data_IF_413677983640
#
_entry.id   IF_413677983640
#
_cell.length_a   1.000
_cell.length_b   1.000
_cell.length_c   1.000
_cell.angle_alpha   90.00
_cell.angle_beta   90.00
_cell.angle_gamma   90.00
#
_symmetry.space_group_name_H-M   'P 1'
#
loop_
_entity.id
_entity.type
_entity.pdbx_description
1 polymer ?
#
# COMPACT_ATOMS: atom_id res chain seq x y z
N UNK A 1 32.39 37.07 -7.01
CA UNK A 1 31.49 38.22 -5.97
C UNK A 1 30.72 38.55 -6.73
N UNK A 2 29.41 38.27 -6.54
CA UNK A 2 28.00 38.47 -6.75
C UNK A 2 27.47 39.10 -8.04
N UNK A 3 26.48 39.17 -8.91
CA UNK A 3 24.94 38.28 -7.98
C UNK A 3 23.84 38.08 -9.71
N UNK A 4 23.51 37.18 -9.60
CA UNK A 4 22.09 36.75 -10.11
C UNK A 4 20.92 37.17 -10.82
N UNK A 5 20.25 36.15 -11.97
CA UNK A 5 19.46 36.10 -12.38
C UNK A 5 18.40 36.44 -13.32
N UNK A 6 17.48 35.59 -14.16
CA UNK A 6 15.83 35.84 -14.82
C UNK A 6 16.27 35.94 -16.31
N UNK A 7 14.99 35.18 -16.19
CA UNK A 7 14.61 34.73 -17.72
C UNK A 7 13.13 35.40 -17.69
N UNK A 8 11.92 35.12 -18.61
CA UNK A 8 12.19 34.88 -20.03
C UNK A 8 11.39 35.36 -21.29
N UNK A 9 11.55 34.83 -22.33
CA UNK A 9 10.43 35.47 -22.94
C UNK A 9 11.23 36.28 -24.19
N UNK A 10 11.04 35.88 -25.90
CA UNK A 10 11.44 36.88 -26.69
C UNK A 10 9.86 36.00 -27.79
N UNK A 11 9.23 36.92 -28.64
CA UNK A 11 8.23 36.60 -30.03
C UNK A 11 8.76 36.69 -31.17
N UNK A 12 8.38 36.34 -31.89
CA UNK A 12 8.25 36.47 -33.55
C UNK A 12 10.11 36.50 -34.48
N UNK A 13 10.14 36.25 -35.83
CA UNK A 13 9.31 35.96 -37.15
C UNK A 13 9.00 34.87 -37.40
N UNK A 14 8.42 34.58 -38.77
CA UNK A 14 7.61 35.73 -39.74
C UNK A 14 6.24 34.67 -40.20
N UNK A 15 5.97 35.55 -40.96
CA UNK A 15 4.32 34.96 -42.23
C UNK A 15 4.87 34.58 -43.87
N UNK A 16 4.48 33.72 -43.81
CA UNK A 16 4.83 33.76 -45.90
C UNK A 16 3.72 33.00 -46.29
N UNK A 17 2.90 33.82 -47.07
CA UNK A 17 1.73 32.79 -47.03
C UNK A 17 1.59 32.68 -48.90
N UNK A 18 0.59 31.53 -48.91
CA UNK A 18 0.36 30.97 -50.77
C UNK A 18 -1.11 30.38 -50.31
N UNK A 19 -2.12 30.81 -50.86
CA UNK A 19 -3.33 30.77 -50.65
C UNK A 19 -3.97 29.74 -51.65
N UNK A 20 -4.75 29.02 -51.40
CA UNK A 20 -6.00 27.54 -51.66
C UNK A 20 -6.10 26.41 -50.89
N UNK A 21 -7.62 26.27 -50.88
CA UNK A 21 -9.13 26.88 -50.62
C UNK A 21 -9.97 25.73 -49.74
N UNK A 22 -10.73 26.81 -49.05
CA UNK A 22 -12.22 25.62 -48.65
C UNK A 22 -12.07 24.67 -48.10
N UNK A 23 -12.27 24.70 -46.10
CA UNK A 23 -13.04 23.69 -45.08
C UNK A 23 -13.01 23.86 -44.10
N UNK A 24 -13.54 24.14 -43.19
CA UNK A 24 -13.59 24.72 -41.69
C UNK A 24 -13.68 23.49 -40.69
N UNK A 25 -13.07 22.61 -40.81
CA UNK A 25 -13.15 21.14 -40.13
C UNK A 25 -11.87 20.55 -39.62
N UNK A 26 -10.59 20.66 -40.44
CA UNK A 26 -9.27 20.15 -39.98
C UNK A 26 -8.22 20.86 -39.12
N UNK A 27 -8.72 22.11 -38.47
CA UNK A 27 -7.59 22.81 -37.82
C UNK A 27 -7.59 22.73 -35.97
N UNK A 28 -8.54 21.91 -35.69
CA UNK A 28 -8.47 21.01 -34.12
C UNK A 28 -7.43 20.51 -33.90
N UNK A 29 -7.65 19.16 -35.22
CA UNK A 29 -7.09 17.78 -34.67
C UNK A 29 -5.30 18.00 -35.30
N UNK A 30 -4.92 18.52 -35.86
CA UNK A 30 -3.38 19.22 -35.93
C UNK A 30 -2.97 20.09 -34.44
N UNK A 31 -3.71 20.52 -34.21
CA UNK A 31 -3.41 20.99 -32.91
C UNK A 31 -2.96 20.12 -31.59
N UNK A 32 -3.91 18.91 -31.46
CA UNK A 32 -3.77 18.20 -30.82
C UNK A 32 -2.21 17.07 -30.98
N UNK A 33 -2.08 16.98 -31.93
CA UNK A 33 -0.66 16.10 -32.44
C UNK A 33 0.44 16.62 -32.08
N UNK A 34 0.55 18.06 -31.95
CA UNK A 34 1.77 18.50 -31.29
C UNK A 34 1.95 18.51 -30.09
N UNK A 35 0.97 18.84 -28.80
CA UNK A 35 0.63 18.51 -27.57
C UNK A 35 0.71 16.63 -27.31
N UNK A 36 0.16 15.89 -28.07
CA UNK A 36 0.47 14.50 -27.97
C UNK A 36 2.30 14.01 -27.43
N UNK A 37 3.30 14.94 -28.39
CA UNK A 37 4.56 14.80 -28.42
C UNK A 37 5.11 14.88 -26.95
N UNK A 38 4.48 16.10 -26.84
CA UNK A 38 4.78 16.90 -25.69
C UNK A 38 4.27 15.74 -24.19
N UNK A 39 3.21 15.55 -24.38
CA UNK A 39 2.51 14.55 -23.12
C UNK A 39 3.46 13.09 -23.24
N UNK A 40 3.69 12.70 -24.03
CA UNK A 40 4.46 11.58 -24.20
C UNK A 40 6.04 11.62 -23.82
N UNK A 41 6.92 12.68 -24.09
CA UNK A 41 8.31 13.21 -23.49
C UNK A 41 7.49 13.25 -21.85
N UNK A 42 6.90 13.85 -21.27
CA UNK A 42 6.56 14.10 -20.07
C UNK A 42 6.18 12.93 -19.30
N UNK A 43 5.35 12.21 -19.83
CA UNK A 43 4.64 10.97 -19.38
C UNK A 43 6.35 9.77 -19.32
N UNK A 44 6.87 10.13 -20.07
CA UNK A 44 7.84 8.83 -20.86
C UNK A 44 9.14 9.42 -19.31
N UNK A 45 9.65 10.78 -19.01
CA UNK A 45 10.56 11.13 -18.34
C UNK A 45 10.12 10.91 -16.78
N UNK A 46 8.37 11.09 -16.45
CA UNK A 46 8.09 10.63 -15.47
C UNK A 46 7.99 9.32 -15.31
N UNK A 47 7.87 8.58 -16.07
CA UNK A 47 8.15 6.73 -16.07
C UNK A 47 9.24 6.71 -16.29
N UNK A 48 10.52 6.99 -16.59
CA UNK A 48 11.90 7.21 -16.57
C UNK A 48 12.43 7.34 -14.87
N UNK A 49 11.75 8.52 -14.15
CA UNK A 49 12.28 8.61 -13.07
C UNK A 49 11.71 7.13 -12.13
N UNK A 50 10.65 6.67 -12.60
CA UNK A 50 10.05 5.74 -12.10
C UNK A 50 11.65 4.32 -12.25
N UNK A 51 11.89 4.51 -13.32
CA UNK A 51 13.29 3.69 -13.08
C UNK A 51 13.09 2.27 -14.04
N UNK A 52 12.27 2.34 -14.68
CA UNK A 52 11.47 1.24 -15.36
C UNK A 52 12.16 0.92 -17.04
N UNK A 53 13.20 1.89 -17.32
CA UNK A 53 13.78 1.57 -18.56
C UNK A 53 15.51 1.59 -18.24
N UNK A 54 16.01 0.32 -18.59
CA UNK A 54 17.52 0.22 -19.05
C UNK A 54 17.54 0.07 -20.33
N UNK A 55 17.86 0.73 -21.11
CA UNK A 55 17.73 0.71 -23.02
C UNK A 55 18.99 -0.11 -23.43
N UNK A 56 20.20 -0.41 -22.48
CA UNK A 56 21.41 -1.20 -23.03
C UNK A 56 21.71 -2.31 -22.50
N UNK A 57 20.99 -3.59 -22.75
CA UNK A 57 21.46 -4.71 -22.60
C UNK A 57 20.53 -5.89 -23.40
N UNK A 58 20.15 -5.47 -24.39
CA UNK A 58 19.54 -6.55 -25.85
C UNK A 58 21.12 -7.47 -25.88
N UNK A 59 20.96 -8.57 -25.22
CA UNK A 59 21.83 -9.60 -26.16
C UNK A 59 20.88 -10.64 -26.71
N UNK A 60 20.90 -10.55 -28.13
CA UNK A 60 20.21 -10.95 -28.71
C UNK A 60 20.15 -12.64 -28.76
N UNK A 61 19.50 -13.29 -28.24
CA UNK A 61 19.49 -14.55 -27.35
C UNK A 61 18.27 -15.13 -28.64
N UNK A 62 18.75 -15.41 -29.63
CA UNK A 62 18.36 -16.29 -30.90
C UNK A 62 17.96 -17.84 -30.18
N UNK A 63 16.87 -18.15 -29.19
CA UNK A 63 16.21 -18.61 -28.70
C UNK A 63 15.79 -19.72 -29.55
N UNK A 64 16.31 -20.98 -30.06
CA UNK A 64 15.21 -21.63 -30.77
C UNK A 64 14.40 -22.49 -29.64
N UNK A 65 13.37 -23.23 -29.96
CA UNK A 65 12.69 -23.52 -28.94
C UNK A 65 12.72 -24.81 -28.38
N UNK A 66 13.09 -24.93 -26.98
CA UNK A 66 13.46 -25.74 -26.29
C UNK A 66 12.72 -26.37 -25.33
N UNK A 67 12.03 -28.03 -25.57
CA UNK A 67 11.19 -28.38 -24.83
C UNK A 67 11.45 -28.34 -23.65
N UNK A 68 10.39 -27.95 -22.51
CA UNK A 68 10.96 -27.81 -21.45
C UNK A 68 10.00 -28.64 -20.62
N UNK A 69 10.66 -29.79 -19.96
CA UNK A 69 10.92 -30.76 -19.79
C UNK A 69 10.53 -29.85 -17.70
N UNK A 70 8.84 -30.28 -17.41
CA UNK A 70 8.75 -29.97 -15.69
C UNK A 70 8.81 -31.27 -15.05
N UNK A 71 9.52 -30.57 -13.86
CA UNK A 71 10.14 -30.95 -12.84
C UNK A 71 8.96 -30.85 -11.53
N UNK A 72 8.10 -31.23 -10.65
CA UNK A 72 7.04 -31.46 -10.15
C UNK A 72 7.45 -31.02 -8.85
N UNK A 73 7.57 -30.02 -8.10
CA UNK A 73 7.68 -29.68 -6.65
C UNK A 73 6.17 -29.64 -6.17
N UNK A 74 5.98 -30.75 -5.43
CA UNK A 74 4.90 -31.01 -4.76
C UNK A 74 4.20 -29.81 -3.70
N UNK A 75 2.90 -29.71 -4.12
CA UNK A 75 1.33 -29.30 -2.96
C UNK A 75 0.12 -29.05 -4.26
N UNK A 76 -0.73 -29.55 -3.56
CA UNK A 76 -1.54 -28.43 -3.46
C UNK A 76 -3.10 -28.77 -4.48
N UNK A 77 -4.35 -28.49 -4.54
CA UNK A 77 -5.50 -28.65 -5.37
C UNK A 77 -4.96 -27.71 -6.63
N UNK A 78 -4.79 -26.47 -6.09
CA UNK A 78 -4.90 -25.06 -7.69
C UNK A 78 -3.81 -25.77 -8.51
N UNK A 79 -2.90 -26.79 -8.42
CA UNK A 79 -2.08 -27.16 -9.36
C UNK A 79 -2.68 -27.91 -10.18
N UNK A 80 -3.83 -28.56 -9.61
CA UNK A 80 -4.74 -29.06 -10.42
C UNK A 80 -5.11 -29.23 -11.73
N UNK A 81 -6.56 -27.68 -11.04
CA UNK A 81 -6.39 -26.82 -12.00
C UNK A 81 -6.17 -25.98 -12.63
N UNK A 82 -4.90 -25.54 -12.50
CA UNK A 82 -3.67 -24.76 -13.09
C UNK A 82 -3.22 -25.61 -14.12
N UNK A 83 -2.77 -27.06 -13.96
CA UNK A 83 -2.44 -27.86 -14.83
C UNK A 83 -3.44 -28.55 -15.81
N UNK A 84 -4.55 -28.28 -15.73
CA UNK A 84 -5.81 -28.69 -16.28
C UNK A 84 -5.61 -27.01 -17.56
N UNK A 85 -5.73 -26.35 -17.33
CA UNK A 85 -5.75 -25.10 -18.05
C UNK A 85 -4.35 -24.83 -18.95
N UNK A 86 -3.30 -25.22 -18.52
CA UNK A 86 -2.22 -25.35 -18.73
C UNK A 86 -2.14 -26.09 -20.39
N UNK A 87 -3.14 -27.48 -19.80
CA UNK A 87 -3.05 -28.16 -20.97
C UNK A 87 -3.84 -27.69 -22.32
N UNK A 88 -5.04 -26.72 -21.46
CA UNK A 88 -6.04 -26.67 -22.54
C UNK A 88 -5.54 -25.18 -23.06
N UNK A 89 -4.54 -24.51 -22.64
CA UNK A 89 -4.07 -23.76 -23.53
C UNK A 89 -3.09 -24.66 -24.79
N UNK A 90 -2.31 -25.08 -24.31
CA UNK A 90 -1.25 -25.85 -25.30
C UNK A 90 -1.77 -26.40 -26.36
N UNK A 91 -3.38 -26.92 -26.07
CA UNK A 91 -4.18 -27.52 -27.63
C UNK A 91 -4.55 -26.60 -28.79
N UNK A 92 -4.30 -25.58 -27.97
CA UNK A 92 -4.53 -24.35 -29.13
C UNK A 92 -4.20 -24.05 -29.98
N UNK A 93 -4.47 -23.99 -31.18
CA UNK A 93 -3.53 -23.96 -32.65
C UNK A 93 -2.82 -22.50 -32.66
N UNK A 94 -1.75 -21.87 -33.04
CA UNK A 94 -0.86 -21.07 -32.95
C UNK A 94 -1.03 -20.41 -34.59
N UNK A 95 -1.53 -18.86 -34.07
CA UNK A 95 -2.39 -18.15 -35.52
C UNK A 95 -1.23 -17.78 -36.06
N UNK A 96 -1.36 -17.59 -37.73
CA UNK A 96 -0.22 -16.93 -38.60
C UNK A 96 -0.60 -15.24 -38.85
N UNK A 97 0.69 -15.19 -39.37
CA UNK A 97 0.71 -13.25 -39.28
C UNK A 97 -0.19 -12.24 -40.36
N UNK A 98 -0.64 -13.58 -41.43
CA UNK A 98 -1.87 -13.16 -42.13
C UNK A 98 -3.17 -12.62 -40.98
N UNK A 99 -3.40 -14.13 -40.45
CA UNK A 99 -4.30 -14.45 -39.75
C UNK A 99 -4.54 -13.32 -38.87
N UNK A 100 -3.31 -12.86 -38.01
CA UNK A 100 -3.32 -11.68 -37.15
C UNK A 100 -3.86 -10.42 -37.70
N UNK A 101 -3.73 -10.36 -38.97
CA UNK A 101 -4.36 -9.25 -39.69
C UNK A 101 -5.56 -8.99 -40.01
N UNK A 102 -6.01 -10.33 -40.34
CA UNK A 102 -7.67 -10.42 -40.41
C UNK A 102 -8.60 -10.18 -38.61
N UNK A 103 -7.48 -10.37 -38.11
CA UNK A 103 -8.98 -10.93 -36.57
C UNK A 103 -8.19 -9.21 -35.86
N UNK A 104 -7.51 -8.67 -36.36
CA UNK A 104 -6.90 -7.40 -36.04
C UNK A 104 -7.94 -6.79 -36.79
N UNK A 105 -8.34 -6.64 -37.49
CA UNK A 105 -9.63 -5.53 -38.58
C UNK A 105 -10.88 -6.20 -37.44
N UNK A 106 -11.08 -7.29 -38.01
CA UNK A 106 -12.27 -7.32 -36.99
C UNK A 106 -12.62 -6.78 -35.93
N UNK A 107 -11.43 -7.07 -34.74
CA UNK A 107 -11.95 -6.48 -33.22
C UNK A 107 -12.05 -5.38 -33.25
N UNK A 108 -11.46 -4.28 -34.71
CA UNK A 108 -11.36 -3.13 -34.79
C UNK A 108 -13.33 -2.34 -35.03
N UNK A 109 -13.94 -3.37 -35.62
CA UNK A 109 -15.02 -3.54 -35.86
C UNK A 109 -15.88 -4.13 -35.25
N UNK A 110 -15.37 -4.93 -34.02
CA UNK A 110 -16.36 -4.94 -32.65
C UNK A 110 -16.71 -6.30 -32.80
N UNK A 111 -16.17 -7.36 -33.38
CA UNK A 111 -16.03 -8.48 -33.19
C UNK A 111 -15.25 -9.23 -32.30
N UNK A 112 -16.30 -9.75 -31.32
CA UNK A 112 -15.90 -10.14 -29.98
C UNK A 112 -15.35 -11.62 -30.15
N UNK A 113 -15.64 -12.39 -31.23
CA UNK A 113 -15.12 -13.82 -31.44
C UNK A 113 -13.52 -13.56 -32.02
N UNK A 114 -13.69 -12.35 -32.82
CA UNK A 114 -12.09 -12.56 -33.36
C UNK A 114 -11.31 -11.94 -31.94
N UNK A 115 -11.87 -11.29 -31.39
CA UNK A 115 -10.87 -10.50 -29.64
C UNK A 115 -10.85 -12.03 -29.10
N UNK A 116 -11.91 -13.23 -28.99
CA UNK A 116 -11.88 -13.88 -28.42
C UNK A 116 -10.18 -14.80 -28.85
N UNK A 117 -10.61 -15.29 -30.11
CA UNK A 117 -9.49 -16.18 -31.20
C UNK A 117 -8.30 -15.63 -30.90
N UNK A 118 -7.74 -14.66 -31.49
CA UNK A 118 -6.46 -13.68 -31.05
C UNK A 118 -5.89 -13.75 -29.30
N UNK A 119 -6.78 -13.69 -28.78
CA UNK A 119 -6.33 -13.91 -27.20
C UNK A 119 -5.93 -15.43 -26.76
N UNK A 120 -6.82 -16.33 -27.24
CA UNK A 120 -6.92 -17.72 -26.92
C UNK A 120 -5.73 -18.26 -27.23
N UNK A 121 -5.20 -17.75 -28.94
CA UNK A 121 -3.93 -18.77 -29.34
C UNK A 121 -2.60 -17.52 -28.86
N UNK A 122 -2.98 -16.37 -27.90
CA UNK A 122 -1.22 -15.87 -27.44
C UNK A 122 -1.18 -16.11 -26.11
N UNK A 123 -2.41 -17.06 -25.35
CA UNK A 123 -2.50 -17.09 -23.90
C UNK A 123 -0.89 -18.04 -23.11
N UNK A 124 -0.66 -19.16 -23.95
CA UNK A 124 1.08 -19.44 -24.05
C UNK A 124 1.80 -18.75 -23.56
N UNK A 125 1.70 -17.37 -24.60
CA UNK A 125 3.06 -15.78 -24.15
C UNK A 125 2.55 -15.62 -22.72
N UNK A 126 1.38 -15.40 -22.40
CA UNK A 126 1.46 -15.13 -21.13
C UNK A 126 1.99 -15.79 -19.78
N UNK A 127 1.73 -17.17 -20.15
CA UNK A 127 2.40 -17.62 -19.15
C UNK A 127 4.00 -17.89 -19.71
N UNK A 128 4.31 -17.86 -20.34
CA UNK A 128 5.87 -17.56 -20.18
C UNK A 128 6.71 -15.96 -19.49
N UNK A 129 5.70 -15.36 -20.05
CA UNK A 129 6.21 -13.55 -19.47
C UNK A 129 5.72 -14.11 -17.58
N UNK A 130 4.70 -14.71 -17.69
CA UNK A 130 4.19 -14.46 -15.82
C UNK A 130 5.13 -15.34 -14.45
N UNK A 131 5.91 -16.47 -15.59
CA UNK A 131 6.92 -17.22 -14.69
C UNK A 131 8.18 -16.41 -14.15
N UNK A 132 8.38 -15.10 -14.93
CA UNK A 132 9.54 -14.12 -14.37
C UNK A 132 9.28 -13.46 -13.67
N UNK A 133 8.09 -13.41 -13.14
CA UNK A 133 7.45 -13.30 -11.86
C UNK A 133 7.10 -13.96 -10.65
N UNK A 134 7.51 -14.87 -10.82
CA UNK A 134 7.24 -15.90 -9.97
C UNK A 134 7.92 -15.56 -8.07
N UNK A 135 7.54 -15.95 -7.04
CA UNK A 135 8.21 -15.81 -6.32
C UNK A 135 8.19 -14.64 -5.27
N UNK A 136 7.14 -13.59 -6.35
CA UNK A 136 7.57 -11.98 -5.50
C UNK A 136 6.22 -11.68 -4.92
N UNK A 137 5.45 -12.59 -4.38
CA UNK A 137 3.93 -12.46 -3.43
C UNK A 137 2.94 -13.16 -4.16
N UNK A 138 2.47 -13.11 -5.53
CA UNK A 138 1.39 -13.95 -6.13
C UNK A 138 1.81 -14.71 -6.42
N UNK A 139 0.89 -15.68 -6.22
CA UNK A 139 0.71 -17.22 -7.10
C UNK A 139 0.62 -17.33 -8.48
N UNK A 140 1.31 -18.53 -9.20
CA UNK A 140 1.29 -17.88 -10.64
C UNK A 140 -0.11 -18.20 -11.61
N UNK A 141 -1.05 -18.58 -10.42
CA UNK A 141 -2.79 -18.24 -11.27
C UNK A 141 -2.66 -17.17 -11.41
N UNK A 142 -2.49 -16.25 -10.27
CA UNK A 142 -3.17 -15.00 -10.36
C UNK A 142 -2.31 -14.10 -11.14
N UNK A 143 -0.65 -14.10 -11.46
CA UNK A 143 0.53 -13.67 -12.58
C UNK A 143 -0.22 -13.95 -13.83
N UNK A 144 -1.22 -15.28 -14.12
CA UNK A 144 -1.19 -15.32 -15.44
C UNK A 144 -2.50 -15.00 -15.76
N UNK A 145 -3.57 -14.18 -14.71
CA UNK A 145 -4.46 -14.27 -14.66
C UNK A 145 -5.02 -12.76 -15.50
N UNK A 146 -4.04 -11.90 -14.28
CA UNK A 146 -3.93 -10.15 -14.35
C UNK A 146 -3.08 -9.95 -15.77
N UNK A 147 -1.39 -10.91 -15.89
CA UNK A 147 -1.30 -11.43 -17.59
C UNK A 147 -2.49 -11.46 -18.68
N UNK A 148 -3.30 -12.30 -18.84
CA UNK A 148 -4.45 -12.13 -19.62
C UNK A 148 -5.53 -11.00 -19.65
N UNK A 149 -5.49 -10.61 -18.61
CA UNK A 149 -6.18 -9.35 -18.41
C UNK A 149 -5.82 -8.38 -19.09
N UNK A 150 -3.96 -7.93 -18.86
CA UNK A 150 -3.26 -7.19 -20.11
C UNK A 150 -3.36 -7.68 -21.57
N UNK A 151 -2.84 -8.65 -21.73
CA UNK A 151 -3.38 -9.17 -23.31
C UNK A 151 -4.53 -8.76 -23.76
N UNK A 152 -5.89 -9.26 -23.42
CA UNK A 152 -7.21 -8.29 -23.67
C UNK A 152 -7.17 -6.61 -23.42
N UNK A 153 -6.38 -6.38 -22.79
CA UNK A 153 -6.34 -4.43 -23.22
C UNK A 153 -5.58 -4.06 -23.98
N UNK A 154 -4.24 -5.60 -24.27
CA UNK A 154 -3.42 -4.82 -25.65
C UNK A 154 -4.35 -5.57 -26.96
N UNK A 155 -5.01 -6.37 -27.38
CA UNK A 155 -6.03 -6.90 -27.94
C UNK A 155 -6.74 -6.05 -28.55
N UNK A 156 -7.31 -5.34 -28.08
CA UNK A 156 -8.47 -3.96 -28.09
C UNK A 156 -8.33 -2.78 -28.97
N UNK A 157 -6.93 -2.88 -28.57
CA UNK A 157 -5.68 -1.91 -28.89
C UNK A 157 -4.65 -1.97 -29.87
N UNK A 158 -4.70 -3.04 -30.41
CA UNK A 158 -3.94 -3.61 -31.44
C UNK A 158 -4.34 -2.61 -32.67
N UNK A 159 -3.03 -2.47 -33.76
CA UNK A 159 -3.36 -1.05 -34.76
C UNK A 159 -2.42 -2.18 -35.74
N UNK A 160 -2.50 -2.63 -36.67
CA UNK A 160 -2.17 -3.96 -37.63
C UNK A 160 -1.41 -2.71 -38.79
N UNK A 161 -1.73 -1.67 -38.76
CA UNK A 161 -1.24 -0.56 -39.64
C UNK A 161 0.18 -0.35 -39.71
N UNK A 162 0.40 -0.49 -38.64
CA UNK A 162 2.04 -0.08 -37.83
C UNK A 162 2.88 -0.97 -38.13
N UNK A 163 2.80 -2.30 -38.72
CA UNK A 163 3.95 -2.98 -39.27
C UNK A 163 4.76 -3.74 -38.49
N UNK A 164 4.04 -4.24 -37.29
CA UNK A 164 4.92 -4.45 -35.50
C UNK A 164 3.71 -6.04 -35.51
N UNK A 165 4.30 -7.19 -35.07
CA UNK A 165 3.82 -8.07 -34.98
C UNK A 165 2.77 -7.95 -33.56
N UNK A 166 1.76 -8.54 -33.29
CA UNK A 166 0.80 -8.60 -32.15
C UNK A 166 1.68 -8.80 -30.95
N UNK A 167 2.18 -9.50 -30.17
CA UNK A 167 2.87 -10.11 -29.25
C UNK A 167 3.92 -8.97 -28.81
N UNK A 168 4.85 -8.15 -29.69
CA UNK A 168 5.62 -7.46 -29.70
C UNK A 168 4.88 -5.69 -28.68
N UNK A 169 3.90 -5.69 -29.27
CA UNK A 169 3.28 -4.90 -28.72
C UNK A 169 2.55 -5.44 -26.97
N UNK A 170 2.00 -6.16 -27.40
CA UNK A 170 1.51 -7.04 -26.17
C UNK A 170 2.22 -7.48 -24.88
N UNK A 171 3.44 -7.52 -25.28
CA UNK A 171 4.69 -7.94 -23.85
C UNK A 171 4.60 -6.90 -23.00
N UNK A 172 4.19 -5.37 -23.17
CA UNK A 172 4.40 -4.46 -22.94
C UNK A 172 3.49 -4.34 -22.06
N UNK A 173 1.84 -4.35 -22.29
CA UNK A 173 0.82 -4.83 -21.45
C UNK A 173 0.28 -5.43 -20.63
N UNK A 174 0.72 -6.95 -20.80
CA UNK A 174 0.95 -8.14 -20.13
C UNK A 174 1.95 -7.44 -18.77
N UNK A 175 3.40 -7.11 -18.98
CA UNK A 175 4.19 -6.88 -17.81
C UNK A 175 3.80 -5.69 -17.13
N UNK A 176 2.99 -4.77 -17.44
CA UNK A 176 2.37 -3.45 -17.18
C UNK A 176 1.23 -4.13 -16.12
N UNK A 177 0.28 -4.92 -16.51
CA UNK A 177 -1.04 -5.22 -15.91
C UNK A 177 -0.39 -6.39 -14.51
N UNK A 178 0.51 -7.46 -14.96
CA UNK A 178 1.36 -8.25 -13.76
C UNK A 178 2.02 -7.22 -12.79
N UNK A 179 2.90 -6.27 -13.33
CA UNK A 179 3.57 -5.20 -12.46
C UNK A 179 2.67 -4.45 -11.27
N UNK A 180 1.51 -3.92 -11.99
CA UNK A 180 0.53 -3.61 -11.70
C UNK A 180 -0.27 -3.90 -10.47
N UNK A 181 -0.81 -5.16 -10.33
CA UNK A 181 -0.78 -6.44 -9.53
C UNK A 181 -0.23 -6.90 -8.56
N UNK A 182 0.96 -6.99 -9.18
CA UNK A 182 1.98 -7.06 -8.03
C UNK A 182 1.87 -5.97 -6.77
N UNK A 183 1.94 -4.78 -7.28
CA UNK A 183 2.32 -3.84 -6.31
C UNK A 183 1.11 -3.28 -5.64
N UNK A 184 -0.11 -4.25 -6.25
CA UNK A 184 -1.52 -3.31 -5.46
C UNK A 184 -2.03 -4.59 -4.79
N UNK A 185 -1.20 -5.77 -4.86
CA UNK A 185 -2.09 -7.07 -4.50
C UNK A 185 -1.01 -8.27 -3.49
N UNK A 186 -0.03 -7.95 -3.74
CA UNK A 186 1.08 -8.76 -3.01
C UNK A 186 1.55 -8.82 -1.67
N UNK A 187 0.96 -7.59 -1.01
CA UNK A 187 1.26 -7.55 0.64
C UNK A 187 -0.12 -7.16 1.02
N UNK A 188 -0.05 -7.54 2.59
CA UNK A 188 -1.44 -7.98 3.24
C UNK A 188 -1.49 -6.16 3.48
N UNK A 189 -0.68 -5.33 3.57
CA UNK A 189 -0.42 -4.04 4.29
C UNK A 189 -0.35 -3.10 2.31
N UNK A 190 -1.45 -2.45 1.88
CA UNK A 190 -1.34 -1.71 1.01
C UNK A 190 -0.38 -0.41 1.14
N UNK A 191 0.62 -0.35 -0.02
CA UNK A 191 1.22 0.70 -0.55
C UNK A 191 1.26 1.61 -1.59
N UNK A 192 1.64 2.55 -1.54
CA UNK A 192 1.13 3.02 -2.95
C UNK A 192 2.22 3.27 -3.88
N UNK A 193 2.12 2.57 -5.06
CA UNK A 193 2.81 2.63 -6.40
C UNK A 193 4.06 3.33 -6.32
N UNK A 194 4.22 4.65 -5.50
CA UNK A 194 5.45 5.74 -5.67
C UNK A 194 6.23 5.34 -4.54
N UNK A 195 5.68 5.04 -3.47
CA UNK A 195 6.86 4.24 -2.49
C UNK A 195 7.17 3.03 -2.74
N UNK A 196 6.58 2.04 -3.39
CA UNK A 196 6.85 0.84 -4.54
C UNK A 196 7.98 1.16 -4.82
N UNK A 197 7.85 1.77 -6.11
CA UNK A 197 8.78 2.06 -6.83
C UNK A 197 10.10 2.64 -5.90
N UNK A 198 10.14 3.41 -5.15
CA UNK A 198 11.07 3.77 -4.15
C UNK A 198 12.06 2.97 -3.89
N UNK A 199 11.63 2.04 -2.98
CA UNK A 199 11.87 0.33 -2.54
C UNK A 199 12.56 0.12 -3.53
N UNK A 200 11.96 -0.39 -4.88
CA UNK A 200 12.71 -0.88 -5.85
C UNK A 200 14.20 -0.47 -6.37
N UNK A 201 13.98 0.94 -6.68
CA UNK A 201 15.46 1.63 -6.36
C UNK A 201 16.25 1.51 -5.24
N UNK A 202 15.94 1.90 -3.97
CA UNK A 202 16.70 1.42 -3.07
C UNK A 202 17.67 0.51 -2.95
N UNK A 203 17.15 -0.39 -3.50
CA UNK A 203 17.18 -1.79 -3.55
C UNK A 203 17.64 -2.46 -5.13
N UNK A 204 17.65 -1.78 -5.85
CA UNK A 204 18.83 -2.09 -6.77
C UNK A 204 20.12 -1.03 -7.07
N UNK A 205 19.99 0.00 -6.18
CA UNK A 205 21.18 0.86 -5.61
C UNK A 205 22.18 0.17 -4.68
N UNK A 206 21.68 -0.82 -3.31
CA UNK A 206 21.89 -1.93 -2.71
C UNK A 206 22.78 -2.50 -3.09
N UNK A 207 22.23 -3.33 -4.13
CA UNK A 207 22.65 -4.58 -4.54
C UNK A 207 23.61 -4.08 -5.51
N UNK A 208 23.93 -2.94 -6.54
CA UNK A 208 24.89 -2.15 -6.60
C UNK A 208 26.28 -1.54 -6.14
N UNK A 209 26.01 -1.21 -4.83
CA UNK A 209 27.03 -0.66 -4.21
C UNK A 209 27.67 -1.96 -2.91
N UNK A 210 26.89 -2.85 -2.91
CA UNK A 210 27.08 -3.87 -2.73
C UNK A 210 28.42 -5.13 -2.95
N UNK A 211 27.97 -5.03 -4.63
CA UNK A 211 28.86 -5.50 -5.21
C UNK A 211 30.14 -4.22 -5.72
N UNK A 212 29.86 -3.56 -5.67
CA UNK A 212 31.49 -2.55 -5.82
C UNK A 212 32.01 -2.55 -4.77
N UNK A 213 31.51 -2.40 -3.47
CA UNK A 213 31.97 -2.42 -1.93
C UNK A 213 31.91 -3.67 -1.51
N UNK A 214 32.10 -4.71 -1.96
CA UNK A 214 31.59 -6.04 -1.19
C UNK A 214 31.45 -6.03 -0.07
N UNK A 215 30.26 -5.22 0.30
CA UNK A 215 30.14 -5.17 2.17
C UNK A 215 28.65 -5.01 1.55
N UNK A 216 27.71 -4.63 2.60
CA UNK A 216 26.53 -3.87 2.53
C UNK A 216 27.14 -1.94 3.18
N UNK A 217 26.05 -1.68 2.02
CA UNK A 217 26.01 -0.06 1.37
C UNK A 217 25.65 0.67 3.00
N UNK A 218 26.12 1.60 3.27
CA UNK A 218 25.49 2.87 4.37
C UNK A 218 23.82 3.66 3.90
N UNK A 219 23.04 3.45 4.75
CA UNK A 219 22.49 4.76 4.30
C UNK A 219 22.60 5.92 3.64
N UNK A 220 23.99 6.13 4.17
CA UNK A 220 24.53 7.69 3.52
C UNK A 220 25.07 7.34 2.14
N UNK A 221 25.57 6.12 1.74
CA UNK A 221 26.26 6.06 0.72
C UNK A 221 25.05 5.77 -0.20
N UNK A 222 23.78 5.36 -0.12
CA UNK A 222 22.76 5.25 -0.84
C UNK A 222 21.94 6.52 -0.76
N UNK A 223 22.11 7.31 -0.07
CA UNK A 223 21.47 8.79 0.37
C UNK A 223 22.14 9.44 -0.88
N UNK A 224 23.84 9.63 -1.08
CA UNK A 224 24.41 10.26 -1.79
C UNK A 224 24.25 9.76 -3.40
N UNK A 225 23.80 8.80 -4.01
CA UNK A 225 23.56 7.91 -4.98
C UNK A 225 22.29 8.31 -5.72
N UNK A 226 21.04 8.19 -4.87
CA UNK A 226 20.08 8.54 -5.04
C UNK A 226 19.48 9.74 -4.69
N UNK A 227 20.37 11.02 -4.19
CA UNK A 227 20.04 12.51 -3.78
C UNK A 227 18.41 12.25 -2.93
N UNK A 228 18.31 11.54 -2.04
CA UNK A 228 17.47 11.63 -1.29
C UNK A 228 18.11 11.54 -0.17
N UNK A 229 16.98 11.98 1.15
CA UNK A 229 17.30 12.29 2.49
C UNK A 229 17.49 10.57 2.97
N UNK A 230 18.42 10.76 4.47
CA UNK A 230 18.92 9.50 4.71
C UNK A 230 17.48 9.00 5.66
N UNK A 231 16.83 10.03 5.91
CA UNK A 231 15.92 9.91 6.84
C UNK A 231 14.68 9.32 6.19
N UNK A 232 14.18 9.73 5.33
CA UNK A 232 13.23 9.20 3.86
C UNK A 232 13.59 7.82 3.52
N UNK A 233 15.04 7.68 3.32
CA UNK A 233 15.44 5.94 3.08
C UNK A 233 15.39 5.15 4.57
N UNK A 234 15.64 6.00 5.80
CA UNK A 234 15.45 4.93 6.84
C UNK A 234 13.82 4.23 6.91
N UNK A 235 12.59 5.45 6.72
CA UNK A 235 11.64 5.01 6.68
C UNK A 235 11.03 4.14 5.52
N UNK A 236 11.85 4.64 4.58
CA UNK A 236 11.15 3.79 3.73
C UNK A 236 11.50 1.94 3.61
N UNK A 237 12.82 2.26 4.46
CA UNK A 237 13.18 0.71 4.71
C UNK A 237 12.09 -0.29 5.77
N UNK A 238 11.96 0.66 6.65
CA UNK A 238 11.52 0.47 8.02
C UNK A 238 9.91 -0.36 7.12
N UNK A 239 9.14 0.52 6.56
CA UNK A 239 7.91 0.21 5.68
C UNK A 239 8.03 -1.02 4.67
N UNK A 240 9.38 -1.16 4.41
CA UNK A 240 9.88 -2.17 3.25
C UNK A 240 9.16 -3.78 3.05
N UNK A 241 9.51 -4.10 4.78
CA UNK A 241 9.54 -5.37 5.52
C UNK A 241 8.52 -5.82 5.05
N UNK A 242 8.46 -7.37 4.95
CA UNK A 242 7.54 -8.59 4.91
C UNK A 242 6.91 -8.87 6.02
N UNK A 243 5.29 -8.99 6.29
CA UNK A 243 5.06 -9.31 7.23
C UNK A 243 5.31 -10.89 7.94
N UNK A 244 5.92 -11.19 9.06
CA UNK A 244 6.33 -12.10 9.80
C UNK A 244 4.73 -12.82 9.94
N UNK A 245 4.73 -14.60 9.67
CA UNK A 245 3.19 -15.36 10.63
C UNK A 245 3.31 -15.35 11.55
N UNK A 246 2.12 -14.83 12.60
CA UNK A 246 2.19 -15.10 14.00
C UNK A 246 2.08 -17.24 14.63
N UNK A 247 1.48 -17.46 13.68
CA UNK A 247 1.88 -19.04 14.02
C UNK A 247 2.92 -19.84 13.80
N UNK A 248 3.93 -19.00 12.88
CA UNK A 248 5.40 -19.09 12.60
C UNK A 248 6.16 -19.91 13.86
N UNK A 249 6.69 -20.87 13.99
CA UNK A 249 7.35 -21.78 15.43
C UNK A 249 8.93 -21.07 15.55
N UNK A 250 9.22 -20.78 16.22
CA UNK A 250 10.27 -19.95 17.00
C UNK A 250 11.48 -20.78 16.33
N UNK A 251 11.68 -22.03 16.62
CA UNK A 251 12.49 -23.01 16.49
C UNK A 251 11.97 -24.15 15.57
N UNK A 252 12.87 -24.50 14.96
CA UNK A 252 12.59 -26.04 14.31
C UNK A 252 12.12 -27.48 15.19
N UNK A 253 11.37 -27.85 14.98
CA UNK A 253 11.02 -28.65 16.34
C UNK A 253 10.31 -28.71 17.88
N UNK A 254 10.02 -26.91 17.94
CA UNK A 254 9.28 -26.24 19.41
C UNK A 254 7.74 -26.21 18.62
N UNK A 255 6.83 -26.67 19.88
CA UNK A 255 5.92 -26.01 19.32
C UNK A 255 5.03 -24.65 19.53
N UNK A 256 6.37 -23.88 20.10
CA UNK A 256 5.99 -22.43 20.29
C UNK A 256 6.05 -21.49 19.49
N UNK A 257 5.08 -20.75 19.70
CA UNK A 257 5.22 -19.44 17.91
C UNK A 257 5.24 -18.34 18.95
N UNK A 258 4.94 -16.83 17.98
CA UNK A 258 5.24 -15.69 17.99
C UNK A 258 4.22 -15.47 18.94
N UNK A 259 2.18 -16.47 18.64
CA UNK A 259 1.31 -15.41 19.20
C UNK A 259 1.67 -16.25 20.75
N UNK A 260 1.83 -17.23 21.59
CA UNK A 260 2.52 -17.04 22.83
C UNK A 260 3.32 -16.46 23.51
N UNK A 261 3.92 -15.60 22.59
CA UNK A 261 5.13 -14.46 23.38
C UNK A 261 4.29 -13.32 23.45
N UNK A 262 3.44 -12.55 22.79
CA UNK A 262 2.85 -11.61 22.42
C UNK A 262 1.77 -11.00 23.24
N UNK A 263 1.75 -10.74 24.51
CA UNK A 263 1.06 -10.37 26.10
C UNK A 263 -0.01 -9.26 25.46
N UNK A 264 -1.38 -9.74 25.77
CA UNK A 264 -2.66 -9.32 25.69
C UNK A 264 -2.49 -7.77 26.06
N UNK A 265 -2.32 -6.42 25.79
CA UNK A 265 -2.28 -5.38 25.72
C UNK A 265 -3.46 -4.64 26.87
N UNK A 266 -4.59 -5.59 26.23
CA UNK A 266 -6.01 -4.76 27.01
C UNK A 266 -6.41 -6.53 28.76
N UNK A 267 -5.27 -6.90 28.78
CA UNK A 267 -5.58 -7.59 30.12
C UNK A 267 -5.53 -7.15 31.30
N UNK A 268 -6.01 -6.37 31.67
CA UNK A 268 -5.79 -5.54 32.86
C UNK A 268 -5.40 -6.85 34.20
N UNK A 269 -4.05 -6.68 34.87
CA UNK A 269 -3.14 -7.49 35.55
C UNK A 269 -4.11 -7.61 37.08
N UNK A 270 -4.35 -8.83 37.68
CA UNK A 270 -5.64 -8.97 38.65
C UNK A 270 -5.42 -8.25 39.39
N UNK A 271 -3.74 -7.92 39.80
CA UNK A 271 -3.38 -7.23 41.00
C UNK A 271 -3.96 -5.39 40.97
N UNK A 272 -4.11 -5.08 39.58
CA UNK A 272 -4.78 -3.67 38.88
C UNK A 272 -6.29 -3.41 39.74
N UNK A 273 -6.93 -4.78 39.56
CA UNK A 273 -8.05 -4.54 39.58
C UNK A 273 -8.45 -5.02 41.25
N UNK A 274 -7.61 -5.54 41.92
CA UNK A 274 -7.53 -5.62 43.37
C UNK A 274 -6.97 -4.42 44.10
N UNK A 275 -6.37 -3.80 43.59
CA UNK A 275 -5.94 -2.18 43.57
C UNK A 275 -6.91 -1.61 43.79
N UNK A 276 -7.70 -1.45 42.85
CA UNK A 276 -9.09 -0.53 42.45
C UNK A 276 -9.92 -0.76 43.12
N UNK A 277 -10.01 -2.06 43.72
CA UNK A 277 -11.27 -2.63 44.15
C UNK A 277 -10.90 -2.11 45.58
N UNK A 278 -9.94 -2.15 46.46
CA UNK A 278 -9.50 -2.03 47.59
C UNK A 278 -9.33 -0.09 47.57
N UNK A 279 -9.10 0.47 46.67
CA UNK A 279 -9.02 1.83 46.43
C UNK A 279 -10.05 2.29 47.24
N UNK A 280 -11.21 2.02 46.24
CA UNK A 280 -12.63 1.95 45.99
C UNK A 280 -13.36 1.94 47.52
N UNK A 281 -12.82 0.44 47.93
CA UNK A 281 -12.94 0.56 49.49
C UNK A 281 -13.30 1.68 50.43
N UNK A 282 -11.41 2.08 50.65
CA UNK A 282 -10.90 2.63 51.49
C UNK A 282 -11.31 4.63 50.75
N UNK A 283 -11.90 4.73 49.72
CA UNK A 283 -12.44 5.93 49.33
C UNK A 283 -13.90 5.92 49.72
N UNK A 284 -14.95 4.91 49.85
CA UNK A 284 -16.02 4.64 50.60
C UNK A 284 -16.03 5.03 52.36
N UNK A 285 -14.87 3.77 52.93
CA UNK A 285 -14.64 4.53 54.60
C UNK A 285 -14.24 5.84 54.65
N UNK A 286 -13.31 6.20 53.65
CA UNK A 286 -12.92 7.84 53.81
C UNK A 286 -14.57 8.39 53.94
N UNK A 287 -15.43 8.62 53.10
CA UNK A 287 -16.93 9.24 52.48
C UNK A 287 -17.74 8.81 53.81
N UNK A 288 -17.43 8.29 54.70
CA UNK A 288 -18.43 7.75 56.02
C UNK A 288 -18.17 8.55 57.17
N UNK A 289 -16.79 9.02 57.01
CA UNK A 289 -16.43 10.32 58.37
C UNK A 289 -17.18 11.09 58.18
N UNK A 290 -16.89 11.34 57.30
CA UNK A 290 -18.32 12.75 56.39
C UNK A 290 -19.84 12.96 56.71
N UNK A 291 -20.20 14.36 57.08
CA UNK A 291 -22.14 14.34 57.23
C UNK A 291 -22.38 13.42 55.86
N UNK A 292 -23.48 13.13 56.03
CA UNK A 292 -24.27 12.32 54.72
C UNK A 292 -24.33 13.38 53.52
N UNK A 293 -24.57 14.49 53.85
CA UNK A 293 -24.98 15.35 53.06
C UNK A 293 -23.57 16.16 52.10
N UNK A 294 -22.37 16.16 53.02
CA UNK A 294 -21.17 16.46 52.63
C UNK A 294 -20.79 14.68 51.51
N UNK A 295 -20.86 14.02 51.93
CA UNK A 295 -20.43 12.06 51.70
C UNK A 295 -21.45 12.24 50.02
N UNK A 296 -22.62 12.65 50.14
CA UNK A 296 -23.25 12.04 48.86
C UNK A 296 -22.66 13.71 47.73
N UNK A 297 -22.57 15.22 47.60
CA UNK A 297 -22.10 15.94 47.10
C UNK A 297 -20.33 15.22 46.49
N UNK A 298 -19.88 14.97 47.18
CA UNK A 298 -18.69 14.31 46.88
C UNK A 298 -19.17 13.28 45.73
N UNK A 299 -19.61 11.96 45.91
CA UNK A 299 -20.15 11.09 45.50
C UNK A 299 -20.37 11.20 44.06
N UNK A 300 -21.29 11.77 44.44
CA UNK A 300 -22.10 12.22 42.61
C UNK A 300 -21.23 13.48 41.86
N UNK A 301 -20.42 14.27 42.62
CA UNK A 301 -19.37 15.10 41.78
C UNK A 301 -18.06 14.29 41.15
N UNK A 302 -17.91 13.56 41.94
CA UNK A 302 -17.20 12.40 40.86
C UNK A 302 -17.36 11.27 40.46
N UNK A 303 -18.57 10.75 40.78
CA UNK A 303 -19.05 9.55 39.63
C UNK A 303 -18.68 8.35 40.65
N UNK A 304 -18.26 8.29 41.74
CA UNK A 304 -17.80 7.28 42.54
C UNK A 304 -19.50 6.60 43.07
N UNK A 305 -20.47 6.74 42.88
CA UNK A 305 -21.59 5.71 42.96
C UNK A 305 -21.40 4.81 41.96
N UNK A 306 -21.71 3.18 42.24
CA UNK A 306 -22.17 2.62 41.21
C UNK A 306 -22.88 3.22 39.79
N UNK A 307 -22.95 3.04 38.75
CA UNK A 307 -23.57 3.52 37.19
C UNK A 307 -24.47 4.89 37.44
N UNK A 308 -23.68 5.90 37.54
CA UNK A 308 -23.84 7.24 38.73
C UNK A 308 -22.59 7.98 37.44
N UNK A 309 -22.76 8.96 36.48
CA UNK A 309 -22.11 9.31 35.77
C UNK A 309 -21.39 11.06 36.60
N UNK A 310 -20.49 11.40 36.84
CA UNK A 310 -20.17 12.51 37.52
C UNK A 310 -20.76 14.01 37.08
N UNK A 311 -21.77 14.12 38.33
CA UNK A 311 -23.11 15.25 37.87
C UNK A 311 -22.52 16.70 38.11
N UNK A 312 -23.16 17.63 37.52
CA UNK A 312 -22.78 19.25 37.48
C UNK A 312 -22.58 19.86 38.93
N UNK A 313 -22.03 21.05 38.93
CA UNK A 313 -22.55 22.10 40.56
C UNK A 313 -24.04 22.54 40.57
N UNK A 314 -24.38 22.33 39.10
CA UNK A 314 -25.99 22.96 38.81
C UNK A 314 -26.94 21.15 39.10
N UNK A 315 -26.72 20.58 38.35
CA UNK A 315 -27.68 19.48 38.63
C UNK A 315 -27.78 18.91 40.17
N UNK A 316 -26.43 18.97 40.76
CA UNK A 316 -26.32 18.71 42.24
C UNK A 316 -27.24 20.05 43.03
N UNK A 317 -26.96 20.96 42.22
CA UNK A 317 -28.22 22.46 43.13
C UNK A 317 -29.28 21.85 43.41
N UNK A 318 -30.08 21.30 41.73
CA UNK A 318 -31.23 21.37 41.69
C UNK A 318 -31.75 20.29 42.31
N UNK A 319 -30.64 18.92 42.67
CA UNK A 319 -31.30 17.91 43.43
C UNK A 319 -31.36 18.03 44.74
N UNK A 320 -30.40 18.64 45.65
CA UNK A 320 -30.59 19.31 47.00
C UNK A 320 -31.19 20.50 47.18
N UNK A 321 -31.86 21.06 46.60
CA UNK A 321 -32.42 22.38 46.83
C UNK A 321 -31.34 23.63 47.26
N UNK A 322 -30.62 23.12 46.92
CA UNK A 322 -29.21 24.48 47.23
C UNK A 322 -28.75 25.30 45.88
N UNK A 323 -27.89 26.51 46.20
CA UNK A 323 -27.96 27.52 45.06
C UNK A 323 -26.38 26.32 44.60
N UNK A 324 -25.74 26.70 43.71
CA UNK A 324 -24.75 26.34 43.12
C UNK A 324 -23.47 26.46 43.82
N UNK A 325 -23.31 27.64 44.26
CA UNK A 325 -22.07 28.26 45.38
C UNK A 325 -22.25 27.55 46.82
N UNK A 326 -23.41 27.33 47.36
CA UNK A 326 -23.37 26.17 48.68
C UNK A 326 -23.13 24.99 48.05
N UNK A 327 -23.36 24.46 46.85
CA UNK A 327 -22.78 22.60 46.81
C UNK A 327 -21.05 23.15 46.59
N UNK A 328 -20.47 24.17 45.99
CA UNK A 328 -18.98 24.40 45.62
C UNK A 328 -18.52 24.77 47.42
N UNK A 329 -18.88 25.77 48.37
CA UNK A 329 -18.69 25.38 49.81
C UNK A 329 -18.79 24.18 50.23
N UNK A 330 -19.93 23.09 49.83
CA UNK A 330 -19.88 21.47 50.73
C UNK A 330 -18.93 20.79 50.38
N UNK A 331 -18.91 20.88 48.61
CA UNK A 331 -17.46 20.04 48.31
C UNK A 331 -16.15 20.08 48.73
N UNK A 332 -15.82 21.83 48.57
CA UNK A 332 -14.55 22.33 49.46
C UNK A 332 -14.39 22.21 50.71
N UNK A 333 -15.33 22.31 51.67
CA UNK A 333 -15.04 21.61 53.01
C UNK A 333 -14.72 20.36 53.41
N UNK A 334 -15.74 19.56 52.63
CA UNK A 334 -15.79 18.19 52.57
C UNK A 334 -13.89 17.39 52.23
N UNK A 335 -13.64 18.31 51.13
CA UNK A 335 -12.44 17.93 50.81
C UNK A 335 -11.10 18.34 51.66
N UNK A 336 -11.52 19.60 52.33
CA UNK A 336 -10.65 19.93 53.28
C UNK A 336 -10.52 19.27 54.54
N UNK A 337 -11.56 18.52 55.02
CA UNK A 337 -11.59 17.43 56.10
C UNK A 337 -11.67 15.94 55.56
N UNK A 338 -11.46 15.64 54.42
CA UNK A 338 -10.80 14.60 53.68
C UNK A 338 -9.00 14.94 53.85
N UNK A 339 -8.86 15.36 53.92
CA UNK A 339 -7.19 16.55 53.61
C UNK A 339 -6.27 15.93 54.83
N UNK A 340 -6.99 16.62 56.20
CA UNK A 340 -6.62 15.63 57.15
C UNK A 340 -5.99 14.22 57.47
N UNK A 341 -4.84 14.99 58.53
CA UNK A 341 -3.38 13.69 57.73
C UNK A 341 -4.44 12.15 58.80
N UNK A 342 -5.15 12.34 59.40
CA UNK A 342 -5.73 10.97 60.04
C UNK A 342 -6.35 10.14 58.89
N UNK A 343 -7.06 11.39 58.26
CA UNK A 343 -7.85 10.77 56.72
C UNK A 343 -7.34 9.99 55.52
N UNK A 344 -5.80 10.81 55.69
CA UNK A 344 -5.67 11.48 54.13
C UNK A 344 -4.13 10.47 54.26
N UNK A 345 -3.97 9.90 54.94
CA UNK A 345 -3.07 8.67 55.62
C UNK A 345 -3.28 7.60 54.69
N UNK A 346 -4.36 6.84 54.41
CA UNK A 346 -4.23 5.82 53.82
C UNK A 346 -4.70 5.74 52.55
N UNK A 347 -5.74 6.93 52.02
CA UNK A 347 -5.71 7.22 50.34
C UNK A 347 -4.11 7.52 49.66
N UNK A 348 -3.28 8.30 50.55
CA UNK A 348 -2.07 8.66 50.45
C UNK A 348 -0.90 7.08 49.54
N UNK A 349 -1.34 6.31 50.04
CA UNK A 349 -0.35 5.13 49.72
C UNK A 349 -0.90 4.37 48.13
N UNK A 350 -1.94 5.11 47.79
CA UNK A 350 -2.13 4.55 46.37
C UNK A 350 -1.85 5.50 45.39
N UNK A 351 -1.42 6.70 46.14
CA UNK A 351 -0.93 7.55 44.77
C UNK A 351 0.35 7.18 43.90
N UNK A 352 1.18 6.02 44.49
CA UNK A 352 2.50 6.12 44.57
C UNK A 352 3.67 6.64 45.06
N UNK A 353 4.73 6.02 45.35
CA UNK A 353 6.26 7.08 45.70
C UNK A 353 7.13 7.37 44.75
#
# INVERSE_FOLDING_TARGET
MCIFRDSPYALSYILGAGTCGERPTFKIICRFSYNLKVMCSKVIVTLFLIGAFDPYNQKETTSTMRQLKITKQVTNRETQSLDKYLQEIGKVTLINSEQEVVLARRIREGDQKALEQLTKANLRFVVSVAKQYQNQGLTLGDLINEGNLGLIKAAQRFDETRGFKFISYAVWWIRQSILQALAEQSRIVRLPLNKIGFINKINKTFSQLEQDFEREPTNEEISKVLQISQDDIRDTMRSSGRHISMDAPLLQGEDGNLLDLIPGEDELSPDTNLMTESLRREIERALGTLTPREADVVRLYYGLAEGTASMTLEEIGERFELTRERVRQIKEKAIRRLKHTSRSKILKSYLGS
#
